data_IF_622858619595
#
_entry.id   IF_622858619595
#
_cell.length_a   1.000
_cell.length_b   1.000
_cell.length_c   1.000
_cell.angle_alpha   90.00
_cell.angle_beta   90.00
_cell.angle_gamma   90.00
#
_symmetry.space_group_name_H-M   'P 1'
#
loop_
_entity.id
_entity.type
_entity.pdbx_description
1 polymer ?
#
# COMPACT_ATOMS: atom_id res chain seq x y z
N UNK A 1 -0.45 -39.78 -1.51
CA UNK A 1 0.93 -38.78 -1.00
C UNK A 1 0.40 -37.25 -2.08
N UNK A 2 -0.47 -36.54 -2.35
CA UNK A 2 -1.01 -35.50 -3.06
C UNK A 2 -2.06 -34.51 -3.01
N UNK A 3 -2.39 -34.32 -1.44
CA UNK A 3 -3.03 -33.38 -1.45
C UNK A 3 -2.73 -32.24 -0.16
N UNK A 4 -2.05 -31.82 0.00
CA UNK A 4 -0.96 -30.72 0.68
C UNK A 4 -0.62 -29.64 0.68
N UNK A 5 -1.55 -29.61 -0.63
CA UNK A 5 -0.64 -27.87 -1.65
C UNK A 5 -2.10 -27.35 -1.94
N UNK A 6 -2.56 -26.47 -1.04
CA UNK A 6 -3.45 -25.27 -0.90
C UNK A 6 -3.56 -25.08 0.44
N UNK A 7 -2.89 -24.53 0.81
CA UNK A 7 -3.36 -23.85 2.54
C UNK A 7 -2.86 -22.29 2.35
N UNK A 8 -3.44 -21.26 1.89
CA UNK A 8 -3.22 -19.92 1.72
C UNK A 8 -3.60 -19.23 2.61
N UNK A 9 -2.70 -18.73 3.93
CA UNK A 9 -2.38 -17.22 4.39
C UNK A 9 -3.47 -16.57 5.68
N UNK A 10 -2.55 -16.86 6.82
CA UNK A 10 -2.84 -15.36 7.88
C UNK A 10 -2.54 -14.55 7.38
N UNK A 11 -3.71 -13.46 7.13
CA UNK A 11 -3.53 -11.93 6.82
C UNK A 11 -3.86 -11.87 5.35
N UNK A 12 -4.85 -12.03 5.26
CA UNK A 12 -5.75 -11.59 3.74
C UNK A 12 -6.52 -10.03 4.22
N UNK A 13 -7.17 -9.59 4.52
CA UNK A 13 -8.06 -8.37 4.84
C UNK A 13 -7.68 -7.57 3.89
N UNK A 14 -6.22 -6.54 4.26
CA UNK A 14 -5.94 -5.91 3.33
C UNK A 14 -5.61 -6.24 1.86
N UNK A 15 -5.15 -7.19 1.17
CA UNK A 15 -5.26 -7.76 0.11
C UNK A 15 -7.15 -8.15 -1.07
N UNK A 16 -7.48 -8.74 -0.29
CA UNK A 16 -9.23 -8.71 -0.18
C UNK A 16 -10.03 -7.22 -0.73
N UNK A 17 -9.71 -6.29 0.51
CA UNK A 17 -9.93 -5.12 0.32
C UNK A 17 -9.51 -4.09 -1.19
N UNK A 18 -8.12 -4.58 -1.32
CA UNK A 18 -7.04 -3.80 -2.50
C UNK A 18 -7.89 -4.12 -3.89
N UNK A 19 -8.38 -5.93 -4.11
CA UNK A 19 -8.94 -6.51 -4.97
C UNK A 19 -10.25 -6.25 -5.22
N UNK A 20 -11.39 -5.57 -4.08
CA UNK A 20 -12.28 -5.36 -4.12
C UNK A 20 -12.57 -3.77 -4.71
N UNK A 21 -11.52 -2.89 -4.23
CA UNK A 21 -11.43 -1.47 -5.13
C UNK A 21 -11.02 -1.62 -6.54
N UNK A 22 -9.98 -2.67 -6.67
CA UNK A 22 -9.74 -2.99 -8.46
C UNK A 22 -11.11 -3.27 -9.04
N UNK A 23 -11.62 -3.51 -8.79
CA UNK A 23 -13.17 -4.42 -9.33
C UNK A 23 -13.73 -2.60 -9.02
N UNK A 24 -14.52 -2.50 -8.27
CA UNK A 24 -15.26 -1.16 -8.39
C UNK A 24 -14.42 0.14 -9.22
N UNK A 25 -13.19 -0.25 -9.40
CA UNK A 25 -12.67 0.91 -10.24
C UNK A 25 -12.24 0.67 -11.76
N UNK A 26 -12.41 -0.37 -11.82
CA UNK A 26 -12.64 -1.49 -13.51
C UNK A 26 -13.91 -1.17 -13.88
N UNK A 27 -15.39 -1.69 -12.81
CA UNK A 27 -16.61 -1.52 -12.97
C UNK A 27 -16.69 -0.07 -13.64
N UNK A 28 -16.23 1.36 -12.44
CA UNK A 28 -16.96 2.13 -13.14
C UNK A 28 -16.51 2.87 -13.92
N UNK A 29 -14.83 2.59 -14.01
CA UNK A 29 -14.32 3.37 -15.48
C UNK A 29 -14.47 2.92 -16.62
N UNK A 30 -15.38 1.42 -16.87
CA UNK A 30 -15.97 1.22 -17.77
C UNK A 30 -16.92 1.74 -18.49
N UNK A 31 -17.91 1.99 -17.59
CA UNK A 31 -18.94 2.40 -17.58
C UNK A 31 -18.82 4.21 -17.92
N UNK A 32 -18.05 5.03 -17.34
CA UNK A 32 -17.47 6.06 -17.81
C UNK A 32 -17.23 6.36 -18.59
N UNK A 33 -16.44 5.36 -19.10
CA UNK A 33 -15.65 5.58 -20.65
C UNK A 33 -17.17 5.75 -21.75
N UNK A 34 -18.06 4.47 -21.30
CA UNK A 34 -19.06 4.18 -22.51
C UNK A 34 -19.90 5.39 -22.55
N UNK A 35 -20.24 6.62 -21.41
CA UNK A 35 -21.27 7.55 -21.17
C UNK A 35 -20.55 8.72 -21.59
N UNK A 36 -19.09 8.87 -21.70
CA UNK A 36 -18.14 10.60 -21.60
C UNK A 36 -18.08 10.97 -23.43
N UNK A 37 -18.07 11.87 -23.46
CA UNK A 37 -17.73 12.15 -24.65
C UNK A 37 -16.71 12.93 -24.25
N UNK A 38 -15.64 12.90 -25.41
CA UNK A 38 -13.95 13.59 -25.20
C UNK A 38 -14.38 14.75 -26.24
N UNK A 39 -15.32 15.53 -27.04
CA UNK A 39 -16.00 16.34 -27.62
C UNK A 39 -15.96 17.74 -26.67
N UNK A 40 -15.14 18.76 -27.11
CA UNK A 40 -14.88 20.33 -26.33
C UNK A 40 -16.79 20.84 -25.83
N UNK A 41 -17.19 20.54 -26.52
CA UNK A 41 -18.91 21.44 -26.30
C UNK A 41 -19.38 20.06 -25.60
N UNK A 42 -19.70 19.22 -25.82
CA UNK A 42 -20.46 17.78 -24.99
C UNK A 42 -19.63 17.22 -23.67
N UNK A 43 -18.35 18.27 -23.07
CA UNK A 43 -17.52 17.32 -22.22
C UNK A 43 -18.06 17.40 -20.83
N UNK A 44 -18.26 18.70 -21.37
CA UNK A 44 -19.33 18.84 -19.61
C UNK A 44 -20.38 18.06 -19.51
N UNK A 45 -21.50 18.35 -20.11
CA UNK A 45 -22.86 18.10 -20.43
C UNK A 45 -22.55 16.74 -20.06
N UNK A 46 -21.71 15.82 -20.52
CA UNK A 46 -21.45 13.96 -20.74
C UNK A 46 -20.96 13.67 -19.21
N UNK A 47 -20.20 14.61 -18.60
CA UNK A 47 -20.30 14.67 -17.25
C UNK A 47 -21.62 14.70 -16.36
N UNK A 48 -21.43 15.79 -16.48
CA UNK A 48 -22.94 16.06 -15.54
C UNK A 48 -23.99 15.21 -15.42
N UNK A 49 -23.92 14.38 -16.80
CA UNK A 49 -24.75 13.11 -17.12
C UNK A 49 -24.77 12.10 -16.14
N UNK A 50 -23.25 12.25 -15.89
CA UNK A 50 -22.74 10.51 -15.04
C UNK A 50 -22.42 10.54 -13.65
N UNK A 51 -22.67 12.34 -13.37
CA UNK A 51 -22.44 12.67 -11.78
C UNK A 51 -22.42 10.88 -10.87
N UNK A 52 -23.71 10.58 -10.47
CA UNK A 52 -23.71 9.22 -9.70
C UNK A 52 -22.36 8.60 -9.81
N UNK A 53 -21.95 8.17 -10.79
CA UNK A 53 -20.77 7.30 -10.90
C UNK A 53 -19.43 7.64 -11.19
N UNK A 54 -19.38 8.74 -11.38
CA UNK A 54 -18.39 9.35 -11.04
C UNK A 54 -17.91 9.86 -9.70
N UNK A 55 -18.62 9.85 -8.64
CA UNK A 55 -18.49 10.26 -7.37
C UNK A 55 -18.12 8.72 -6.43
N UNK A 56 -18.56 7.60 -7.32
CA UNK A 56 -18.34 6.60 -6.82
C UNK A 56 -16.72 6.15 -7.48
N UNK A 57 -16.20 6.52 -8.89
CA UNK A 57 -15.66 6.31 -9.48
C UNK A 57 -13.67 7.36 -8.36
N UNK A 58 -14.15 8.40 -8.28
CA UNK A 58 -13.69 9.24 -7.55
C UNK A 58 -13.14 8.80 -6.56
N UNK A 59 -14.34 8.73 -4.94
CA UNK A 59 -14.33 8.27 -4.04
C UNK A 59 -13.19 6.79 -4.18
N UNK A 60 -13.94 6.04 -5.20
CA UNK A 60 -13.27 4.75 -5.18
C UNK A 60 -11.52 4.58 -5.28
N UNK A 61 -10.94 6.10 -5.90
CA UNK A 61 -9.17 5.79 -6.12
C UNK A 61 -8.86 6.56 -4.70
N UNK A 62 -9.69 7.40 -3.89
CA UNK A 62 -9.12 7.53 -2.59
C UNK A 62 -8.89 6.24 -2.01
N UNK A 63 -9.92 5.69 -1.69
CA UNK A 63 -10.24 4.57 -0.80
C UNK A 63 -8.97 3.62 -1.46
N UNK A 64 -9.03 3.20 -2.75
CA UNK A 64 -7.51 2.61 -3.19
C UNK A 64 -5.88 2.92 -2.79
N UNK A 65 -6.30 4.04 -2.55
CA UNK A 65 -4.72 4.71 -2.09
C UNK A 65 -4.51 4.84 -0.62
N UNK A 66 -5.80 4.53 -0.26
CA UNK A 66 -5.56 4.78 1.60
C UNK A 66 -5.38 2.86 2.04
N UNK A 67 -6.15 2.14 1.36
CA UNK A 67 -5.85 0.72 1.58
C UNK A 67 -4.77 0.52 1.05
N UNK A 68 -3.82 0.92 -0.04
CA UNK A 68 -2.70 0.59 -0.45
C UNK A 68 -1.76 1.34 0.71
N UNK A 69 -1.49 2.16 0.89
CA UNK A 69 -0.70 3.32 2.69
C UNK A 69 -1.37 2.52 3.55
N UNK A 70 -2.08 1.16 4.04
CA UNK A 70 -2.53 0.45 4.51
C UNK A 70 -1.62 -0.86 4.77
N UNK A 71 -1.58 -1.04 3.15
CA UNK A 71 -1.02 -2.66 2.95
C UNK A 71 0.03 -2.36 2.97
N UNK A 72 1.02 -1.31 2.51
CA UNK A 72 2.18 -0.80 2.49
C UNK A 72 2.80 -1.02 4.19
N UNK A 73 2.22 0.10 4.86
CA UNK A 73 2.81 0.03 5.87
C UNK A 73 2.55 -1.31 6.94
N UNK A 74 1.49 -2.32 6.77
CA UNK A 74 1.95 -3.55 7.39
C UNK A 74 2.99 -4.29 6.77
N UNK A 75 3.45 -4.21 5.13
CA UNK A 75 4.36 -4.97 4.76
C UNK A 75 5.70 -4.55 5.40
N UNK A 76 5.64 -3.51 5.11
CA UNK A 76 6.88 -2.67 6.33
C UNK A 76 7.34 -3.39 7.91
N UNK A 77 6.09 -3.03 8.31
CA UNK A 77 5.57 -3.56 9.53
C UNK A 77 6.45 -4.81 9.79
N UNK A 78 5.63 -6.14 9.19
CA UNK A 78 6.10 -7.34 9.20
C UNK A 78 7.00 -7.93 8.32
N UNK A 79 8.13 -6.88 8.38
CA UNK A 79 9.31 -7.39 7.36
C UNK A 79 8.78 -8.23 5.70
N UNK A 80 7.36 -7.79 5.41
CA UNK A 80 7.17 -8.63 4.08
C UNK A 80 8.19 -8.66 2.67
N UNK A 81 8.85 -7.48 2.95
CA UNK A 81 9.62 -7.56 1.53
C UNK A 81 10.91 -8.27 1.95
N UNK A 82 11.52 -8.91 2.88
CA UNK A 82 12.64 -9.97 3.10
C UNK A 82 12.30 -10.97 2.50
N UNK A 83 13.53 -11.63 2.11
CA UNK A 83 13.65 -12.96 1.78
C UNK A 83 12.58 -14.04 2.10
N UNK A 84 12.35 -15.31 1.86
CA UNK A 84 12.53 -15.19 -0.02
C UNK A 84 11.32 -14.30 -0.64
N UNK A 85 10.67 -13.71 -0.17
CA UNK A 85 9.32 -12.85 -0.66
C UNK A 85 9.28 -10.99 -1.61
N UNK A 86 11.10 -11.52 -0.86
CA UNK A 86 11.56 -9.90 -2.38
C UNK A 86 11.87 -10.11 -3.76
N UNK A 87 11.57 -9.55 -4.38
CA UNK A 87 11.36 -9.50 -5.79
C UNK A 87 12.99 -8.45 -6.35
N UNK A 88 13.50 -9.46 -7.68
CA UNK A 88 14.36 -8.55 -8.09
C UNK A 88 13.63 -7.82 -8.91
N UNK A 89 13.64 -6.22 -9.08
CA UNK A 89 13.10 -4.99 -10.12
C UNK A 89 14.31 -5.49 -11.28
N UNK A 90 13.32 -5.86 -12.61
CA UNK A 90 14.45 -6.03 -13.76
C UNK A 90 13.77 -4.38 -14.96
N UNK A 91 14.65 -4.20 -15.61
CA UNK A 91 14.79 -2.96 -16.29
C UNK A 91 13.97 -3.16 -17.43
N UNK A 92 12.68 -3.41 -17.70
CA UNK A 92 11.37 -4.07 -18.42
C UNK A 92 10.39 -2.93 -17.28
N UNK A 93 10.61 -2.77 -16.32
CA UNK A 93 9.34 -2.25 -15.07
C UNK A 93 9.30 -1.28 -15.33
N UNK A 94 10.25 -0.14 -15.38
CA UNK A 94 10.18 1.47 -16.04
C UNK A 94 9.88 1.88 -17.12
N UNK A 95 10.35 1.14 -17.68
CA UNK A 95 10.06 1.90 -19.46
C UNK A 95 8.48 2.32 -19.59
N UNK A 96 7.53 1.25 -19.27
CA UNK A 96 5.95 1.48 -20.05
C UNK A 96 5.33 3.02 -19.61
N UNK A 97 5.40 3.65 -18.74
CA UNK A 97 4.62 5.00 -18.04
C UNK A 97 4.64 5.72 -18.91
N UNK A 98 3.25 5.66 -19.87
CA UNK A 98 3.26 7.38 -20.65
C UNK A 98 1.45 7.26 -21.20
N UNK A 99 1.32 5.78 -21.94
CA UNK A 99 0.33 5.69 -22.57
C UNK A 99 -1.53 4.85 -21.58
N UNK A 100 -1.14 4.83 -20.60
CA UNK A 100 -1.33 3.67 -19.40
C UNK A 100 -2.55 3.72 -18.89
N UNK A 101 -3.24 5.40 -19.04
CA UNK A 101 -4.06 4.74 -17.62
C UNK A 101 -5.61 3.84 -17.99
N UNK A 102 -5.96 3.74 -19.50
CA UNK A 102 -6.75 2.40 -19.94
C UNK A 102 -5.90 1.38 -19.71
N UNK A 103 -5.05 1.15 -19.93
CA UNK A 103 -4.38 0.23 -19.78
C UNK A 103 -3.83 -0.53 -18.70
N UNK A 104 -3.59 0.60 -17.68
CA UNK A 104 -3.02 0.28 -16.46
C UNK A 104 -4.09 -0.54 -15.34
N UNK A 105 -5.26 -0.42 -15.47
CA UNK A 105 -6.21 -1.50 -14.34
C UNK A 105 -5.57 -3.18 -14.70
N UNK A 106 -5.15 -3.07 -16.42
CA UNK A 106 -5.52 -4.57 -17.09
C UNK A 106 -4.10 -4.81 -16.83
N UNK A 107 -2.83 -4.24 -16.97
CA UNK A 107 -1.22 -4.55 -16.50
C UNK A 107 -1.33 -4.79 -14.65
N UNK A 108 -2.31 -3.61 -14.22
CA UNK A 108 -2.35 -3.84 -12.69
C UNK A 108 -3.03 -5.23 -12.25
N UNK A 109 -4.41 -5.52 -12.60
CA UNK A 109 -4.72 -6.84 -13.03
C UNK A 109 -4.14 -8.54 -13.26
N UNK A 110 -2.93 -8.31 -14.22
CA UNK A 110 -2.00 -9.37 -14.62
C UNK A 110 -0.72 -9.17 -13.57
N UNK A 111 -0.48 -8.08 -12.47
CA UNK A 111 0.58 -7.84 -11.77
C UNK A 111 0.11 -8.36 -10.29
N UNK A 112 -1.27 -8.02 -10.35
CA UNK A 112 -1.86 -8.45 -9.04
C UNK A 112 -2.08 -10.45 -9.47
N UNK A 113 -2.17 -10.83 -10.50
CA UNK A 113 -2.37 -12.48 -10.83
C UNK A 113 -0.86 -13.00 -10.26
N UNK A 114 0.06 -11.98 -10.95
CA UNK A 114 1.57 -12.52 -10.64
C UNK A 114 2.34 -12.13 -9.32
N UNK A 115 1.60 -11.61 -8.54
CA UNK A 115 1.78 -11.22 -7.25
C UNK A 115 1.53 -12.43 -6.03
N UNK A 116 -0.35 -12.33 -6.02
CA UNK A 116 -0.86 -13.64 -6.18
C UNK A 116 -0.82 -15.18 -6.13
N UNK A 117 0.18 -15.40 -7.66
CA UNK A 117 1.51 -16.29 -7.80
C UNK A 117 2.30 -16.52 -6.93
N UNK A 118 2.97 -15.92 -6.84
CA UNK A 118 3.94 -15.51 -5.62
C UNK A 118 4.03 -15.66 -4.39
N UNK A 119 3.00 -15.29 -4.00
CA UNK A 119 2.17 -15.50 -2.47
C UNK A 119 1.87 -17.18 -2.58
N UNK A 120 0.99 -17.51 -3.42
CA UNK A 120 1.18 -18.91 -3.46
C UNK A 120 2.19 -20.47 -3.17
N UNK A 121 3.23 -19.56 -4.13
CA UNK A 121 4.36 -20.42 -3.33
C UNK A 121 4.89 -20.30 -2.42
N UNK A 122 5.34 -19.38 -1.98
CA UNK A 122 5.56 -18.72 -0.54
C UNK A 122 4.94 -18.51 0.60
N UNK A 123 3.50 -18.94 0.78
CA UNK A 123 2.75 -18.55 2.16
C UNK A 123 2.86 -16.99 2.47
N UNK A 124 1.84 -16.92 3.31
CA UNK A 124 1.91 -15.70 4.36
C UNK A 124 3.06 -15.85 5.27
N UNK A 125 3.16 -14.11 5.48
CA UNK A 125 3.77 -13.73 7.02
C UNK A 125 2.82 -14.15 7.91
N UNK A 126 2.96 -14.07 9.41
CA UNK A 126 2.50 -13.78 10.52
C UNK A 126 3.05 -12.66 10.96
N UNK A 127 2.11 -12.03 12.33
CA UNK A 127 2.48 -11.32 12.80
C UNK A 127 4.08 -11.56 13.72
N UNK A 128 4.23 -12.94 14.41
CA UNK A 128 5.06 -13.31 15.06
C UNK A 128 6.18 -13.30 13.68
N UNK A 129 6.30 -13.05 12.35
CA UNK A 129 7.48 -13.41 12.05
C UNK A 129 8.47 -14.64 11.25
N UNK A 130 7.97 -15.58 12.45
CA UNK A 130 8.31 -17.20 12.32
C UNK A 130 7.25 -17.99 11.39
N UNK A 131 8.25 -19.43 11.11
CA UNK A 131 7.22 -20.01 10.26
C UNK A 131 5.68 -20.50 10.96
N UNK A 132 4.72 -20.43 9.67
CA UNK A 132 3.66 -20.52 9.99
C UNK A 132 3.06 -21.93 9.67
N UNK A 133 3.93 -23.12 9.70
CA UNK A 133 3.74 -24.64 8.97
C UNK A 133 3.63 -24.96 10.20
N UNK A 134 3.58 -25.08 11.22
CA UNK A 134 3.01 -25.66 12.57
C UNK A 134 1.67 -25.20 12.63
N UNK A 135 0.92 -24.40 12.41
CA UNK A 135 -0.49 -24.18 12.84
C UNK A 135 -0.94 -23.34 11.46
N UNK A 136 -1.88 -24.04 10.76
CA UNK A 136 -2.68 -23.94 9.15
C UNK A 136 -4.35 -24.21 9.28
N UNK A 137 -4.74 -22.76 9.52
CA UNK A 137 -6.12 -23.08 8.89
C UNK A 137 -6.74 -22.72 7.77
N UNK A 138 -7.42 -23.38 7.10
CA UNK A 138 -7.82 -23.62 5.43
C UNK A 138 -8.46 -22.18 5.66
N UNK A 139 -8.56 -21.65 4.36
CA UNK A 139 -9.11 -20.44 4.01
C UNK A 139 -10.96 -20.24 3.98
N UNK A 140 -11.04 -21.14 3.79
CA UNK A 140 -13.25 -21.02 4.05
C UNK A 140 -12.50 -22.61 5.02
N UNK A 141 -14.11 -22.29 6.21
CA UNK A 141 -14.82 -20.99 6.04
C UNK A 141 -13.95 -19.85 6.74
N UNK A 142 -13.06 -19.91 7.54
CA UNK A 142 -12.94 -18.87 8.11
C UNK A 142 -11.98 -17.58 7.70
N UNK A 143 -11.13 -17.82 6.93
CA UNK A 143 -11.29 -16.66 5.65
C UNK A 143 -12.05 -15.87 5.29
N UNK A 144 -12.38 -16.39 4.23
CA UNK A 144 -13.81 -15.97 3.30
C UNK A 144 -14.96 -15.32 4.42
N UNK A 145 -14.70 -15.84 5.72
CA UNK A 145 -15.95 -15.05 6.66
C UNK A 145 -15.21 -13.88 6.95
N UNK A 146 -14.27 -13.87 7.82
CA UNK A 146 -13.43 -12.65 8.14
C UNK A 146 -13.23 -11.66 7.15
N UNK A 147 -13.16 -11.81 5.66
CA UNK A 147 -13.15 -11.02 4.24
C UNK A 147 -14.01 -10.20 3.99
N UNK A 148 -15.34 -11.53 4.52
CA UNK A 148 -16.03 -10.44 4.07
C UNK A 148 -17.12 -9.54 5.34
N UNK A 149 -17.04 -9.60 6.59
CA UNK A 149 -16.83 -8.67 7.35
C UNK A 149 -16.42 -7.93 7.30
N UNK A 150 -14.86 -7.28 7.27
CA UNK A 150 -14.13 -6.27 6.72
C UNK A 150 -14.78 -5.60 5.23
N UNK A 151 -15.13 -6.53 4.08
CA UNK A 151 -15.70 -6.22 3.19
C UNK A 151 -17.00 -5.21 3.40
N UNK A 152 -17.74 -5.50 4.25
CA UNK A 152 -19.14 -5.03 4.96
C UNK A 152 -19.10 -3.97 5.38
N UNK A 153 -17.81 -3.78 6.58
CA UNK A 153 -17.51 -2.48 7.10
C UNK A 153 -17.01 -1.36 6.04
N UNK A 154 -16.05 -1.81 4.99
CA UNK A 154 -15.61 -1.03 4.02
C UNK A 154 -16.79 -0.33 3.07
N UNK A 155 -17.57 -0.77 2.83
CA UNK A 155 -18.63 -0.83 1.54
C UNK A 155 -19.34 -0.14 2.70
N UNK A 156 -19.63 -0.22 3.53
CA UNK A 156 -20.36 0.66 4.56
C UNK A 156 -19.95 2.24 4.66
N UNK A 157 -18.67 2.67 5.04
CA UNK A 157 -17.98 3.93 5.29
C UNK A 157 -17.61 4.33 3.46
N UNK A 158 -17.28 3.36 2.55
CA UNK A 158 -17.64 3.89 1.19
C UNK A 158 -18.73 4.61 0.77
N UNK A 159 -20.01 3.76 1.10
CA UNK A 159 -21.00 4.47 0.92
C UNK A 159 -21.77 5.87 1.82
N UNK A 160 -20.88 6.11 2.67
CA UNK A 160 -21.15 7.56 3.32
C UNK A 160 -20.54 8.58 2.64
N UNK A 161 -19.37 8.31 2.14
CA UNK A 161 -18.80 9.10 1.00
C UNK A 161 -19.10 9.63 0.11
N UNK A 162 -19.55 8.41 -0.78
CA UNK A 162 -20.32 8.53 -2.20
C UNK A 162 -21.60 9.11 -1.93
N UNK A 163 -22.15 9.12 -0.79
CA UNK A 163 -23.71 9.73 -0.93
C UNK A 163 -24.44 10.69 -0.49
N UNK A 164 -23.14 10.83 1.03
CA UNK A 164 -23.27 12.16 1.63
C UNK A 164 -22.11 13.00 1.64
N UNK A 165 -21.27 12.69 1.43
CA UNK A 165 -19.88 13.36 1.52
C UNK A 165 -19.15 13.23 0.11
N UNK A 166 -19.85 13.58 -1.37
CA UNK A 166 -19.02 12.50 -2.54
C UNK A 166 -17.77 13.29 -2.80
N UNK A 167 -17.50 14.91 -2.48
CA UNK A 167 -16.65 16.02 -2.51
C UNK A 167 -15.51 16.06 -1.88
N UNK A 168 -15.25 15.91 -0.69
CA UNK A 168 -14.59 15.72 0.85
C UNK A 168 -13.30 15.73 0.47
N UNK A 169 -13.04 14.48 -0.51
CA UNK A 169 -11.64 13.91 -0.90
C UNK A 169 -10.54 14.58 -2.00
N UNK A 170 -11.87 15.19 -2.75
CA UNK A 170 -11.61 16.30 -3.63
C UNK A 170 -10.58 17.56 -3.76
N UNK A 171 -10.01 17.87 -4.84
CA UNK A 171 -9.60 19.09 -4.94
C UNK A 171 -10.22 19.98 -6.49
N UNK A 172 -10.97 21.13 -6.36
CA UNK A 172 -11.01 22.12 -7.58
C UNK A 172 -9.97 22.14 -8.80
N UNK A 173 -8.62 22.43 -7.71
CA UNK A 173 -7.45 22.53 -8.91
C UNK A 173 -6.53 21.40 -9.05
N UNK A 174 -6.43 20.45 -10.08
CA UNK A 174 -5.37 19.46 -9.50
C UNK A 174 -4.20 19.35 -11.10
N UNK A 175 -3.52 19.81 -10.42
CA UNK A 175 -1.82 20.06 -10.99
C UNK A 175 -0.92 19.32 -9.80
N UNK A 176 -0.47 18.57 -9.84
CA UNK A 176 0.71 18.26 -8.71
C UNK A 176 2.46 18.01 -9.75
N UNK A 177 3.42 17.81 -9.02
CA UNK A 177 4.83 18.17 -9.39
C UNK A 177 5.24 16.43 -9.36
N UNK A 178 6.29 16.26 -10.35
CA UNK A 178 6.23 14.70 -11.16
C UNK A 178 7.47 14.29 -10.43
N UNK A 179 8.78 14.67 -10.64
CA UNK A 179 10.32 14.26 -9.77
C UNK A 179 10.53 13.76 -8.55
N UNK A 180 9.96 14.28 -7.64
CA UNK A 180 10.54 13.85 -6.17
C UNK A 180 9.16 12.99 -5.93
N UNK A 181 8.48 12.79 -6.24
CA UNK A 181 7.33 11.72 -6.21
C UNK A 181 7.77 10.14 -6.45
N UNK A 182 8.49 10.65 -7.68
CA UNK A 182 9.15 9.08 -8.09
C UNK A 182 10.14 8.49 -7.69
N UNK A 183 11.16 9.69 -7.01
CA UNK A 183 11.81 8.77 -5.86
C UNK A 183 11.62 8.75 -4.43
N UNK A 184 10.69 9.27 -3.96
CA UNK A 184 9.92 8.42 -2.67
C UNK A 184 9.50 7.33 -3.15
N UNK A 185 8.87 6.93 -4.16
CA UNK A 185 8.22 5.45 -4.33
C UNK A 185 9.34 4.49 -4.68
N UNK A 186 10.27 4.98 -5.09
CA UNK A 186 11.23 3.90 -5.52
C UNK A 186 12.45 3.56 -4.71
N UNK A 187 12.52 4.12 -3.22
CA UNK A 187 13.10 4.14 -2.57
C UNK A 187 13.23 2.52 -1.61
N UNK A 188 11.58 2.30 -1.86
CA UNK A 188 10.81 1.21 -1.12
C UNK A 188 11.62 -0.14 -1.18
N UNK A 189 12.53 0.25 -2.67
CA UNK A 189 12.94 -1.30 -3.36
C UNK A 189 13.99 -1.40 -2.73
N UNK A 190 14.46 -0.50 -1.80
CA UNK A 190 16.08 -0.48 -1.17
C UNK A 190 15.66 -1.59 0.67
N UNK A 191 14.88 -1.65 1.03
CA UNK A 191 14.34 -2.17 1.92
C UNK A 191 15.01 -3.56 2.75
N UNK A 192 14.77 -4.28 1.48
CA UNK A 192 15.25 -5.54 1.27
C UNK A 192 16.99 -6.00 1.24
N UNK A 193 17.23 -4.79 0.84
CA UNK A 193 19.11 -4.79 1.25
C UNK A 193 19.26 -3.70 2.93
N UNK A 194 18.30 -3.16 2.97
CA UNK A 194 18.68 -2.29 4.05
C UNK A 194 18.44 -2.90 5.61
N UNK A 195 17.33 -3.81 5.45
CA UNK A 195 17.53 -4.31 6.43
C UNK A 195 18.60 -5.64 7.33
N UNK A 196 19.39 -5.38 8.04
CA UNK A 196 20.32 -5.90 8.55
C UNK A 196 19.94 -6.90 9.88
N UNK A 197 18.37 -6.86 9.85
CA UNK A 197 17.85 -7.53 11.00
C UNK A 197 18.05 -9.31 10.86
N UNK A 198 18.47 -9.79 12.24
CA UNK A 198 18.42 -11.38 11.97
C UNK A 198 17.05 -11.88 11.61
N UNK A 199 15.71 -10.55 13.05
CA UNK A 199 14.35 -11.52 13.11
C UNK A 199 13.36 -10.60 11.97
N UNK A 200 12.88 -11.58 11.49
CA UNK A 200 11.85 -10.67 10.56
C UNK A 200 10.47 -9.96 11.29
N UNK A 201 9.87 -9.04 10.77
CA UNK A 201 8.72 -8.25 11.28
C UNK A 201 9.43 -7.70 12.56
N UNK A 202 8.49 -6.24 12.91
CA UNK A 202 9.26 -5.37 14.35
C UNK A 202 8.37 -5.80 15.80
N UNK A 203 7.51 -6.84 15.22
CA UNK A 203 6.38 -7.35 16.53
C UNK A 203 7.10 -7.25 17.78
N UNK A 204 8.71 -8.03 17.85
CA UNK A 204 9.86 -8.33 18.72
C UNK A 204 11.13 -7.32 18.89
N UNK A 205 10.34 -6.29 18.09
CA UNK A 205 12.35 -4.95 18.01
C UNK A 205 11.66 -3.83 18.20
N UNK A 206 11.61 -3.54 19.97
CA UNK A 206 11.28 -2.50 20.61
C UNK A 206 11.66 -0.64 19.40
N UNK A 207 12.83 -0.93 19.61
CA UNK A 207 13.59 0.37 18.58
C UNK A 207 13.08 0.31 17.31
N UNK A 208 12.92 -0.86 16.49
CA UNK A 208 12.12 -0.68 15.03
C UNK A 208 11.26 0.03 15.07
N UNK A 209 9.93 -0.56 15.86
CA UNK A 209 8.41 -0.38 16.21
C UNK A 209 8.42 1.20 16.53
N UNK A 210 9.25 1.26 17.21
CA UNK A 210 9.00 2.99 17.72
C UNK A 210 9.50 3.81 16.76
N UNK A 211 10.73 3.41 15.73
CA UNK A 211 11.24 4.24 14.14
C UNK A 211 10.16 4.15 13.08
N UNK A 212 9.63 3.09 13.34
CA UNK A 212 8.22 2.69 12.22
C UNK A 212 7.19 3.81 12.80
N UNK A 213 6.77 3.97 14.01
CA UNK A 213 5.98 4.58 14.30
C UNK A 213 6.21 6.08 14.00
N UNK A 214 7.26 6.71 14.28
CA UNK A 214 7.69 7.64 13.57
C UNK A 214 7.71 8.06 12.38
N UNK A 215 8.10 7.34 11.46
CA UNK A 215 8.07 7.26 9.85
C UNK A 215 6.45 7.30 9.97
N UNK A 216 5.79 6.40 10.45
CA UNK A 216 4.30 6.95 9.68
C UNK A 216 3.73 7.90 10.59
N UNK A 217 4.29 9.09 11.38
CA UNK A 217 3.75 9.92 11.53
C UNK A 217 4.15 11.21 10.80
N UNK A 218 5.56 10.86 10.72
CA UNK A 218 6.13 11.68 9.19
C UNK A 218 5.42 11.51 7.99
N UNK A 219 5.01 10.43 7.73
CA UNK A 219 4.24 10.44 6.04
C UNK A 219 3.35 10.84 6.40
N UNK A 220 2.41 11.56 7.64
CA UNK A 220 0.80 11.85 7.68
C UNK A 220 1.38 13.84 7.22
N UNK A 221 2.57 14.06 8.42
CA UNK A 221 2.77 15.34 8.51
C UNK A 221 3.30 15.67 7.00
N UNK A 222 4.13 14.98 5.92
CA UNK A 222 4.46 15.19 5.13
C UNK A 222 3.28 15.41 4.06
N UNK A 223 1.84 14.61 4.15
CA UNK A 223 1.08 14.31 3.68
C UNK A 223 0.39 15.77 4.16
N UNK A 224 0.42 16.55 5.25
CA UNK A 224 -0.53 17.96 5.84
C UNK A 224 0.73 19.28 5.10
N UNK A 225 1.43 18.59 5.30
CA UNK A 225 1.81 20.32 4.69
C UNK A 225 1.98 20.29 3.28
N UNK A 226 1.73 19.00 2.22
CA UNK A 226 2.06 19.66 0.89
C UNK A 226 0.23 20.36 0.69
N UNK A 227 -0.34 20.67 1.53
CA UNK A 227 -1.73 21.28 1.18
C UNK A 227 -1.16 22.57 2.13
N UNK A 228 -0.60 22.77 1.93
CA UNK A 228 -0.08 24.21 2.93
C UNK A 228 0.17 24.98 2.13
N UNK A 229 0.28 26.47 2.39
CA UNK A 229 1.06 27.44 1.46
C UNK A 229 2.57 27.10 1.64
N UNK A 230 2.96 27.89 1.03
CA UNK A 230 4.94 28.01 1.01
C UNK A 230 5.23 28.80 1.91
N UNK A 231 5.15 29.15 3.02
CA UNK A 231 5.57 29.58 4.19
C UNK A 231 6.28 28.92 5.75
N UNK A 232 6.86 29.95 6.29
CA UNK A 232 7.68 29.91 7.04
C UNK A 232 6.98 29.32 8.57
N UNK A 233 6.30 28.21 9.05
CA UNK A 233 7.61 27.68 9.37
C UNK A 233 7.42 26.29 8.34
N UNK A 234 6.65 26.12 7.73
CA UNK A 234 6.23 24.97 7.15
C UNK A 234 7.05 24.68 6.11
N UNK A 235 8.12 25.56 5.22
CA UNK A 235 8.84 24.85 4.81
C UNK A 235 10.05 24.35 5.18
N UNK A 236 10.44 25.20 6.16
CA UNK A 236 11.26 24.05 6.93
C UNK A 236 11.11 22.86 7.68
N UNK A 237 9.82 22.63 8.16
CA UNK A 237 9.34 21.59 8.51
C UNK A 237 9.56 20.46 7.47
N UNK A 238 9.07 21.39 6.05
CA UNK A 238 8.78 19.93 4.57
C UNK A 238 10.10 19.89 4.44
N UNK A 239 11.41 20.59 4.48
CA UNK A 239 12.54 19.94 4.40
C UNK A 239 12.95 19.10 5.35
N UNK A 240 13.07 19.06 6.37
CA UNK A 240 13.18 17.90 7.52
C UNK A 240 12.26 17.03 7.65
N UNK A 241 11.80 16.87 7.49
CA UNK A 241 10.07 15.69 7.20
C UNK A 241 10.58 14.66 5.81
N UNK A 242 11.49 15.68 5.10
CA UNK A 242 11.67 14.82 3.58
C UNK A 242 13.22 14.37 4.07
N UNK A 243 14.06 14.40 4.58
CA UNK A 243 15.65 14.49 4.89
C UNK A 243 14.83 13.14 6.04
N UNK A 244 14.71 13.18 6.92
CA UNK A 244 13.48 12.00 7.65
C UNK A 244 13.43 11.00 6.99
N UNK A 245 12.45 11.32 6.37
CA UNK A 245 11.99 10.07 5.25
C UNK A 245 12.78 9.57 4.54
N UNK A 246 13.51 9.67 3.65
CA UNK A 246 15.07 8.83 3.36
C UNK A 246 15.93 8.34 3.97
N UNK A 247 15.90 9.21 4.91
CA UNK A 247 17.29 8.59 6.04
C UNK A 247 16.15 7.48 7.25
N UNK A 248 15.42 7.11 6.81
CA UNK A 248 14.90 6.03 7.40
C UNK A 248 15.39 4.84 6.78
N UNK A 249 15.12 4.55 5.23
CA UNK A 249 15.39 3.57 4.34
C UNK A 249 16.92 3.71 4.56
N UNK A 250 17.76 4.48 4.25
CA UNK A 250 19.18 4.74 3.97
C UNK A 250 20.35 4.01 5.51
N UNK A 251 19.55 5.25 6.44
CA UNK A 251 20.53 5.09 7.62
C UNK A 251 20.27 4.44 8.59
N UNK A 252 18.50 4.93 9.01
CA UNK A 252 18.11 4.30 10.29
C UNK A 252 17.59 3.06 10.53
N UNK A 253 17.16 2.30 9.05
CA UNK A 253 16.95 1.13 9.20
C UNK A 253 17.98 0.03 9.39
N UNK A 254 19.56 0.29 8.86
CA UNK A 254 20.43 -0.57 8.75
C UNK A 254 20.92 -0.52 10.04
N UNK A 255 21.22 0.86 10.72
CA UNK A 255 22.01 1.66 12.11
C UNK A 255 20.87 0.66 13.46
N UNK A 256 20.16 0.53 13.36
CA UNK A 256 18.86 0.43 14.40
C UNK A 256 18.73 -1.37 13.92
N UNK A 257 18.85 -1.70 13.35
CA UNK A 257 18.48 -3.30 13.07
C UNK A 257 19.48 -3.95 13.38
N UNK A 258 20.72 -3.13 13.12
CA UNK A 258 22.19 -3.38 13.57
C UNK A 258 22.75 -3.38 15.18
N UNK A 259 21.84 -2.49 15.54
CA UNK A 259 22.41 -2.31 17.17
C UNK A 259 21.01 -3.31 17.97
N UNK A 260 19.67 -3.75 17.23
CA UNK A 260 18.84 -4.66 17.84
C UNK A 260 19.34 -6.05 17.93
N UNK A 261 20.20 -6.19 16.53
CA UNK A 261 21.19 -7.67 16.79
C UNK A 261 22.00 -8.18 17.75
N UNK A 262 23.12 -6.64 18.07
CA UNK A 262 23.39 -6.71 19.07
C UNK A 262 23.30 -6.94 20.12
N UNK A 263 22.44 -6.02 20.57
CA UNK A 263 21.40 -6.34 22.11
C UNK A 263 20.65 -7.87 22.55
N UNK A 264 20.31 -8.14 21.10
CA UNK A 264 19.72 -9.78 21.08
C UNK A 264 20.76 -10.90 21.33
N UNK A 265 22.19 -10.54 21.01
CA UNK A 265 23.15 -11.22 21.15
C UNK A 265 23.33 -11.30 22.60
N UNK A 266 24.00 -9.74 23.52
CA UNK A 266 24.68 -9.78 24.45
C UNK A 266 23.57 -10.09 25.52
N UNK A 267 22.18 -9.90 25.66
CA UNK A 267 20.96 -10.23 26.39
C UNK A 267 20.80 -11.98 26.67
N UNK A 268 21.31 -12.69 25.48
CA UNK A 268 21.10 -13.99 25.38
C UNK A 268 22.13 -14.64 26.51
N UNK A 269 23.82 -14.21 26.47
CA UNK A 269 24.82 -14.34 26.67
C UNK A 269 25.08 -14.41 28.64
N UNK A 270 24.07 -13.34 29.05
CA UNK A 270 24.51 -13.01 30.54
C UNK A 270 23.80 -13.92 31.06
N UNK A 271 22.33 -14.44 30.52
CA UNK A 271 21.41 -15.40 31.48
C UNK A 271 21.68 -16.92 31.09
#
# INVERSE_FOLDING_TARGET
MALRKSQVYLQLVNRSLLGLCLVIQIATGVFLAMHYSSHIELAFDSVEHIMPIRYMHANGASFFFVCMYIHIGKALYYGSYRTPRGFSVSNPTIQRFFALHFLLPFILAALVIMHLIALHVNGSSNPLGITGNIDRLPMHPYFIFKDAVTGLVFLLVFTLFVFYSPNSLGHPDNYIEVIAMFAALLILLVLPYTDRSIVRGFAFKPLSKLLFFAFVFNFVLLANLGQLHIEVPFIALGINSTIFYFSYFIILTPLVSTIENLLFYMGRNTA
#
